data_IF_327101283172
#
_entry.id   IF_327101283172
#
_cell.length_a   1.000
_cell.length_b   1.000
_cell.length_c   1.000
_cell.angle_alpha   90.00
_cell.angle_beta   90.00
_cell.angle_gamma   90.00
#
_symmetry.space_group_name_H-M   'P 1'
#
loop_
_entity.id
_entity.type
_entity.pdbx_description
1 polymer ?
#
# COMPACT_ATOMS: atom_id res chain seq x y z
N UNK A 1 4.32 -0.89 15.84
CA UNK A 1 5.02 -2.31 15.57
C UNK A 1 4.57 -3.23 16.63
N UNK A 2 3.78 -4.44 16.62
CA UNK A 2 3.72 -5.10 17.37
C UNK A 2 4.89 -5.89 17.92
N UNK A 3 4.88 -6.29 19.38
CA UNK A 3 5.91 -6.52 19.98
C UNK A 3 7.04 -6.30 20.20
N UNK A 4 7.09 -5.08 19.97
CA UNK A 4 8.20 -3.77 19.40
C UNK A 4 7.53 -2.47 20.66
N UNK A 5 6.78 -1.97 20.23
CA UNK A 5 6.30 -0.65 20.49
C UNK A 5 4.57 -0.71 20.98
N UNK A 6 4.23 -2.01 20.84
CA UNK A 6 2.75 -2.35 21.78
C UNK A 6 2.36 -3.89 21.61
N UNK A 7 1.28 -4.37 22.29
CA UNK A 7 0.77 -5.10 22.08
C UNK A 7 -0.02 -5.61 20.91
N UNK A 8 -0.67 -7.04 20.17
CA UNK A 8 -1.88 -6.90 19.19
C UNK A 8 -3.01 -5.98 19.55
N UNK A 9 -3.83 -5.40 18.32
CA UNK A 9 -5.06 -4.22 18.87
C UNK A 9 -5.77 -6.68 18.83
N UNK A 10 -6.47 -7.04 19.84
CA UNK A 10 -7.14 -8.04 19.48
C UNK A 10 -8.61 -7.66 19.00
N UNK A 11 -8.70 -8.94 18.20
CA UNK A 11 -10.15 -9.18 17.77
C UNK A 11 -11.18 -8.04 18.66
N UNK A 12 -12.27 -7.19 18.23
CA UNK A 12 -13.38 -6.47 19.00
C UNK A 12 -12.82 -5.73 20.05
N UNK A 13 -11.83 -5.36 19.90
CA UNK A 13 -10.67 -4.12 20.41
C UNK A 13 -10.52 -2.89 19.78
N UNK A 14 -10.32 -1.52 19.49
CA UNK A 14 -10.17 -0.55 19.13
C UNK A 14 -8.63 0.13 20.18
N UNK A 15 -7.90 1.04 19.41
CA UNK A 15 -6.67 1.61 19.94
C UNK A 15 -7.16 3.10 18.74
N UNK A 16 -6.41 4.06 19.88
CA UNK A 16 -6.36 5.42 19.20
C UNK A 16 -5.12 5.53 18.98
N UNK A 17 -4.38 5.78 17.64
CA UNK A 17 -2.96 6.30 17.32
C UNK A 17 -3.28 7.59 17.25
N UNK A 18 -2.31 8.23 18.67
CA UNK A 18 -2.26 9.85 18.21
C UNK A 18 -0.33 10.14 17.80
N UNK A 19 -0.54 10.80 16.90
CA UNK A 19 1.18 11.26 16.52
C UNK A 19 0.64 12.35 15.27
N UNK A 20 2.45 13.46 15.87
CA UNK A 20 2.37 14.89 14.69
C UNK A 20 3.45 14.28 13.43
N UNK A 21 3.24 14.78 12.55
CA UNK A 21 3.97 14.70 11.51
C UNK A 21 4.69 15.84 11.32
N UNK A 22 5.47 15.68 11.77
CA UNK A 22 6.58 16.92 11.93
C UNK A 22 7.45 16.89 10.84
N UNK A 23 8.02 18.13 10.26
CA UNK A 23 8.64 18.01 9.43
C UNK A 23 8.81 17.25 7.95
N UNK A 24 7.29 16.31 7.72
CA UNK A 24 7.10 15.52 6.79
C UNK A 24 6.51 16.34 5.60
N UNK A 25 6.78 16.02 4.49
CA UNK A 25 5.48 16.56 3.46
C UNK A 25 5.46 15.54 2.29
N UNK A 26 4.63 15.31 1.26
CA UNK A 26 4.51 14.36 0.52
C UNK A 26 4.11 12.86 0.28
N UNK A 27 4.04 12.06 0.06
CA UNK A 27 3.44 10.85 -0.11
C UNK A 27 4.58 10.20 0.78
N UNK A 28 3.00 9.49 1.96
CA UNK A 28 4.04 8.08 3.29
C UNK A 28 3.21 7.41 2.25
N UNK A 29 2.86 5.95 3.68
CA UNK A 29 1.86 4.99 3.71
C UNK A 29 1.99 4.99 4.75
N UNK A 30 0.74 3.53 4.93
CA UNK A 30 0.57 2.89 6.53
C UNK A 30 0.98 1.82 6.20
N UNK A 31 0.80 0.84 7.01
CA UNK A 31 0.45 -0.41 6.91
C UNK A 31 0.51 -1.44 8.04
N UNK A 32 -0.66 -2.38 8.25
CA UNK A 32 -0.32 -3.39 9.14
C UNK A 32 1.36 -3.87 9.45
N UNK A 33 1.53 -3.62 10.94
CA UNK A 33 2.75 -3.96 11.28
C UNK A 33 2.60 -5.37 12.56
N UNK A 34 2.37 -6.53 11.83
CA UNK A 34 1.85 -7.77 12.88
C UNK A 34 1.89 -8.96 11.91
N UNK A 35 3.11 -9.74 11.31
CA UNK A 35 2.71 -10.77 10.29
C UNK A 35 2.61 -10.17 9.13
N UNK A 36 2.66 -11.40 8.13
CA UNK A 36 2.06 -10.44 6.75
C UNK A 36 0.61 -9.96 6.23
N UNK A 37 0.07 -9.39 7.65
CA UNK A 37 -1.14 -8.71 7.24
C UNK A 37 -1.26 -7.23 6.44
N UNK A 38 0.14 -7.25 5.83
CA UNK A 38 0.11 -5.70 5.17
C UNK A 38 0.22 -6.09 3.76
N UNK A 39 -0.03 -7.44 3.73
CA UNK A 39 -0.36 -7.92 2.18
C UNK A 39 -1.47 -7.43 1.59
N UNK A 40 -2.72 -7.04 2.80
CA UNK A 40 -3.83 -6.68 2.29
C UNK A 40 -4.35 -5.38 3.41
N UNK A 41 -3.48 -4.90 4.15
CA UNK A 41 -3.85 -4.02 5.24
C UNK A 41 -3.01 -2.84 4.88
N UNK A 42 -3.29 -1.78 4.12
CA UNK A 42 -2.25 -0.74 3.71
C UNK A 42 -2.69 0.47 2.96
N UNK A 43 -2.46 1.31 3.07
CA UNK A 43 -2.68 2.20 2.59
C UNK A 43 -1.62 4.01 2.32
N UNK A 44 -1.87 4.61 1.34
CA UNK A 44 -1.08 5.95 1.24
C UNK A 44 -1.46 6.80 2.41
N UNK A 45 -0.51 7.73 2.97
CA UNK A 45 -1.00 8.98 3.20
C UNK A 45 -0.13 10.06 2.79
N UNK A 46 -0.83 10.98 2.13
CA UNK A 46 -0.71 12.71 1.59
C UNK A 46 -0.56 13.61 2.74
N UNK A 47 0.71 13.77 3.08
CA UNK A 47 0.69 15.06 3.43
C UNK A 47 1.03 16.24 2.84
N UNK A 48 -0.08 17.19 2.70
CA UNK A 48 0.14 18.19 1.76
C UNK A 48 1.06 19.71 2.18
N UNK A 49 1.32 20.68 1.47
CA UNK A 49 2.06 21.66 1.76
C UNK A 49 0.78 22.52 3.27
N UNK A 50 1.93 22.83 4.01
CA UNK A 50 1.01 24.07 4.81
C UNK A 50 0.30 24.93 4.12
N UNK A 51 -0.75 25.45 4.41
CA UNK A 51 -1.89 26.72 4.32
C UNK A 51 -0.45 27.54 3.75
N UNK A 52 -0.89 28.20 2.53
CA UNK A 52 0.19 29.00 2.18
C UNK A 52 1.35 28.55 1.46
N UNK A 53 1.97 27.93 1.16
CA UNK A 53 3.35 27.68 0.95
C UNK A 53 2.82 26.38 -0.66
N UNK A 54 3.47 26.85 -1.28
CA UNK A 54 3.12 26.13 -2.57
C UNK A 54 3.86 25.19 -2.90
N UNK A 55 3.49 23.84 -3.94
CA UNK A 55 4.32 23.26 -4.50
C UNK A 55 5.85 23.74 -4.95
N UNK A 56 6.68 23.04 -4.65
CA UNK A 56 8.07 23.25 -5.36
C UNK A 56 8.45 23.29 -6.85
N UNK A 57 7.19 22.65 -7.29
CA UNK A 57 6.93 22.76 -9.01
C UNK A 57 5.69 23.37 -8.69
N UNK A 58 5.08 23.29 -10.35
CA UNK A 58 4.10 23.90 -10.64
C UNK A 58 2.52 23.08 -10.11
N UNK A 59 1.91 24.19 -9.63
CA UNK A 59 0.66 23.16 -8.87
C UNK A 59 -0.06 21.89 -10.14
N UNK A 60 -0.03 21.12 -10.08
CA UNK A 60 -0.48 19.99 -10.76
C UNK A 60 -2.18 19.77 -11.12
N UNK A 61 -2.88 19.28 -11.85
CA UNK A 61 -4.31 19.75 -12.09
C UNK A 61 -5.21 18.59 -11.21
N UNK A 62 -3.99 17.39 -11.16
CA UNK A 62 -4.71 16.55 -10.10
C UNK A 62 -3.96 15.60 -9.97
N UNK A 63 -4.08 14.61 -8.91
CA UNK A 63 -3.05 14.14 -8.23
C UNK A 63 -3.61 12.42 -8.31
N UNK A 64 -3.18 11.42 -8.06
CA UNK A 64 -3.59 10.12 -8.47
C UNK A 64 -2.22 9.40 -7.07
N UNK A 65 -3.30 8.75 -6.82
CA UNK A 65 -2.43 7.19 -5.46
C UNK A 65 -2.43 6.39 -6.44
N UNK A 66 -1.43 5.64 -6.55
CA UNK A 66 -0.73 4.25 -7.68
C UNK A 66 -0.35 3.54 -5.93
N UNK A 67 -0.74 2.45 -6.16
CA UNK A 67 -0.61 1.30 -4.78
C UNK A 67 0.29 0.27 -5.07
N UNK A 68 1.64 -0.11 -5.11
CA UNK A 68 1.67 -1.56 -5.78
C UNK A 68 1.78 -2.71 -4.66
N UNK A 69 1.25 -3.72 -5.11
CA UNK A 69 1.30 -4.67 -4.17
C UNK A 69 1.38 -5.75 -4.95
N UNK A 70 1.06 -6.76 -4.08
CA UNK A 70 0.68 -8.17 -4.16
C UNK A 70 -0.10 -8.60 -4.07
N UNK A 71 -0.83 -9.87 -4.27
CA UNK A 71 -1.67 -10.94 -4.21
C UNK A 71 -1.42 -12.30 -4.67
N UNK A 72 -1.94 -13.11 -3.22
CA UNK A 72 -2.22 -14.61 -3.14
C UNK A 72 -3.24 -15.33 -3.60
N UNK A 73 -3.71 -15.69 -4.31
CA UNK A 73 -5.08 -16.63 -4.35
C UNK A 73 -5.34 -17.47 -2.69
N UNK A 74 -3.98 -17.90 -2.00
CA UNK A 74 -3.98 -18.59 -0.27
C UNK A 74 -4.25 -17.46 0.66
N UNK A 75 -4.61 -17.95 1.42
CA UNK A 75 -4.95 -17.08 2.90
C UNK A 75 -2.78 -16.63 3.39
N UNK A 76 -2.49 -15.20 3.18
CA UNK A 76 -1.14 -14.88 3.15
C UNK A 76 -0.48 -15.33 4.54
N UNK A 77 -1.30 -15.41 5.40
CA UNK A 77 -0.76 -16.06 6.82
C UNK A 77 -0.31 -17.47 6.94
N UNK A 78 -1.32 -18.55 6.28
CA UNK A 78 -0.96 -19.57 6.32
C UNK A 78 0.17 -19.82 4.80
N UNK A 79 0.35 -18.86 4.36
CA UNK A 79 1.71 -19.03 3.18
C UNK A 79 2.80 -18.55 3.85
N UNK A 80 2.93 -17.34 5.13
CA UNK A 80 3.92 -17.37 6.16
C UNK A 80 4.02 -18.45 7.11
N UNK A 81 3.12 -18.98 7.55
CA UNK A 81 3.00 -19.90 8.74
C UNK A 81 3.63 -21.96 8.26
N UNK A 82 3.24 -21.54 6.71
CA UNK A 82 4.09 -23.04 5.90
C UNK A 82 5.78 -23.04 5.66
N UNK A 83 5.85 -21.36 5.34
CA UNK A 83 7.64 -20.89 5.32
C UNK A 83 8.23 -21.22 6.33
N UNK A 84 7.15 -21.03 7.64
CA UNK A 84 8.34 -20.66 8.85
C UNK A 84 8.38 -22.35 8.91
N UNK A 85 7.20 -22.82 8.96
CA UNK A 85 6.86 -24.46 9.51
C UNK A 85 8.50 -25.02 8.80
N UNK A 86 8.31 -25.26 7.41
CA UNK A 86 9.39 -25.76 6.74
C UNK A 86 10.93 -25.38 6.84
N UNK A 87 10.91 -24.29 7.43
CA UNK A 87 12.48 -23.25 7.10
C UNK A 87 12.24 -22.94 5.77
N UNK A 88 11.59 -22.52 5.02
CA UNK A 88 11.79 -22.00 3.41
C UNK A 88 11.06 -20.96 3.38
N UNK A 89 11.75 -20.29 2.44
CA UNK A 89 11.09 -19.01 1.67
C UNK A 89 9.76 -18.83 1.52
N UNK A 90 8.56 -18.15 2.23
CA UNK A 90 7.45 -18.58 1.25
C UNK A 90 6.95 -18.35 0.30
N UNK A 91 6.10 -18.87 -0.50
CA UNK A 91 5.63 -19.01 -2.13
C UNK A 91 5.72 -17.72 -2.46
N UNK A 92 5.89 -17.46 -3.32
CA UNK A 92 6.07 -16.31 -4.25
C UNK A 92 4.18 -15.75 -4.53
N UNK A 93 3.81 -14.80 -5.10
CA UNK A 93 2.49 -14.08 -5.00
C UNK A 93 2.31 -14.52 -6.85
N UNK A 94 0.93 -14.47 -6.34
CA UNK A 94 0.39 -15.05 -7.69
C UNK A 94 -0.23 -13.97 -9.00
N UNK A 95 0.04 -12.80 -8.09
CA UNK A 95 -0.04 -11.42 -8.97
C UNK A 95 0.50 -10.46 -8.18
N UNK A 96 1.71 -9.47 -9.03
CA UNK A 96 1.47 -7.92 -8.84
C UNK A 96 0.16 -7.16 -9.35
N UNK A 97 -0.28 -6.33 -8.04
CA UNK A 97 -1.42 -5.68 -8.36
C UNK A 97 -0.88 -3.64 -8.18
N UNK A 98 -1.64 -3.06 -9.10
CA UNK A 98 -2.00 -1.39 -8.95
C UNK A 98 -3.30 -0.97 -8.39
N UNK A 99 -3.27 -0.20 -7.48
CA UNK A 99 -4.02 -0.38 -6.50
C UNK A 99 -5.27 -1.80 -6.43
N UNK A 100 -4.66 -2.35 -6.11
CA UNK A 100 -5.29 -3.96 -5.78
C UNK A 100 -5.74 -5.07 -7.06
N UNK A 101 -5.47 -4.34 -8.23
CA UNK A 101 -6.16 -4.43 -9.58
C UNK A 101 -4.76 -5.15 -10.42
N UNK A 102 -4.74 -6.70 -10.35
CA UNK A 102 -3.43 -7.63 -11.26
C UNK A 102 -3.13 -6.99 -12.53
N UNK A 103 -4.28 -6.30 -13.40
CA UNK A 103 -4.15 -5.70 -14.72
C UNK A 103 -4.63 -6.93 -15.55
N UNK A 104 -5.08 -7.08 -16.78
CA UNK A 104 -5.46 -7.32 -17.87
C UNK A 104 -4.74 -8.58 -18.50
N UNK A 105 -3.27 -8.97 -18.04
CA UNK A 105 -3.23 -10.20 -17.89
C UNK A 105 -3.05 -10.89 -17.45
N UNK A 106 -3.86 -11.16 -15.85
CA UNK A 106 -4.28 -11.97 -15.50
C UNK A 106 -5.87 -12.63 -15.40
N UNK A 107 -6.40 -13.84 -15.12
CA UNK A 107 -7.43 -14.41 -15.75
C UNK A 107 -8.28 -13.49 -14.78
N UNK A 108 -9.98 -13.56 -15.07
CA UNK A 108 -10.94 -12.63 -14.23
C UNK A 108 -10.76 -11.35 -14.21
N UNK A 109 -9.14 -10.81 -14.38
CA UNK A 109 -8.99 -9.10 -13.81
C UNK A 109 -8.87 -8.19 -15.01
N UNK A 110 -9.19 -8.57 -16.02
CA UNK A 110 -8.99 -7.63 -17.46
C UNK A 110 -10.29 -6.24 -16.94
N UNK A 111 -11.62 -6.67 -16.90
CA UNK A 111 -12.35 -6.33 -16.89
C UNK A 111 -12.73 -4.49 -15.49
N UNK A 112 -11.33 -5.22 -15.09
CA UNK A 112 -11.34 -4.77 -13.16
C UNK A 112 -10.22 -4.33 -13.06
N UNK A 113 -9.23 -3.55 -14.36
CA UNK A 113 -8.18 -3.18 -14.47
C UNK A 113 -8.17 -1.48 -14.01
N UNK A 114 -7.22 -1.57 -13.27
CA UNK A 114 -7.43 0.06 -12.93
C UNK A 114 -6.75 0.93 -13.84
N UNK A 115 -7.69 1.91 -14.07
CA UNK A 115 -7.30 3.23 -15.35
C UNK A 115 -7.17 4.35 -14.64
N UNK A 116 -6.21 5.17 -15.03
CA UNK A 116 -6.34 6.41 -14.88
C UNK A 116 -7.52 7.67 -16.10
N UNK A 117 -8.13 7.82 -15.51
CA UNK A 117 -8.54 9.34 -16.65
C UNK A 117 -7.65 10.17 -17.03
N UNK A 118 -7.39 10.73 -18.05
CA UNK A 118 -6.51 12.00 -18.12
C UNK A 118 -6.92 12.94 -19.16
N UNK A 119 -6.57 13.75 -19.01
CA UNK A 119 -7.29 14.83 -20.06
C UNK A 119 -5.77 15.58 -21.02
N UNK A 120 -5.97 15.66 -22.23
CA UNK A 120 -4.83 16.35 -22.98
C UNK A 120 -4.25 17.55 -22.41
N UNK A 121 -3.07 18.02 -22.19
CA UNK A 121 -2.75 19.49 -22.12
C UNK A 121 -2.65 19.84 -20.30
N UNK A 122 -3.15 18.36 -19.95
CA UNK A 122 -2.99 18.49 -18.21
C UNK A 122 -1.92 17.87 -17.67
N UNK A 123 -1.70 18.09 -16.33
CA UNK A 123 -0.37 17.62 -15.69
C UNK A 123 -0.58 17.14 -14.30
N UNK A 124 -0.39 15.66 -14.29
CA UNK A 124 -0.46 14.92 -13.03
C UNK A 124 0.49 14.67 -11.84
N UNK A 125 0.18 14.48 -10.96
CA UNK A 125 1.22 14.34 -9.87
C UNK A 125 0.62 12.54 -9.67
N UNK A 126 1.69 11.62 -10.09
CA UNK A 126 1.69 9.91 -9.33
C UNK A 126 2.16 10.07 -8.09
N UNK A 127 1.21 9.50 -7.36
CA UNK A 127 2.08 9.52 -6.01
C UNK A 127 2.18 7.57 -5.65
N UNK A 128 3.21 7.36 -6.02
CA UNK A 128 3.73 6.01 -6.17
C UNK A 128 3.96 5.52 -4.65
N UNK A 129 3.17 4.39 -4.32
CA UNK A 129 3.73 3.64 -3.05
C UNK A 129 3.91 2.50 -3.26
N UNK A 130 5.29 1.62 -3.03
CA UNK A 130 5.59 0.30 -3.06
C UNK A 130 4.83 -0.73 -1.76
N UNK A 131 3.91 -0.77 -1.39
CA UNK A 131 3.35 -2.05 -0.76
C UNK A 131 3.54 -3.51 -0.72
N UNK A 132 4.00 -3.88 -1.33
CA UNK A 132 4.39 -5.24 -1.98
C UNK A 132 5.56 -6.18 -0.55
N UNK A 133 5.07 -7.00 -0.44
CA UNK A 133 6.18 -7.79 0.61
C UNK A 133 7.10 -8.30 0.44
N UNK A 134 7.38 -8.74 -0.67
CA UNK A 134 8.31 -9.86 -1.32
C UNK A 134 9.27 -9.60 -2.32
N UNK A 135 9.37 -8.12 -2.74
CA UNK A 135 10.17 -7.98 -3.99
C UNK A 135 11.61 -7.18 -3.33
N UNK A 136 12.90 -8.62 -2.97
CA UNK A 136 13.90 -8.08 -3.22
C UNK A 136 15.05 -8.96 -4.09
#
# INVERSE_FOLDING_TARGET
>A
PAYITQCPIMTGRSYAYDFNVTGQRGTLWWHAHILWLRATVHGAIVVMPKQGVPFPFPQPDQEAIIVLGEWWNADVEEVEKQGNQLGLPPNMSDAHTINGKPGPLFPCSDKHTYALEVEAGKTYLLRIVNAALNDE
#
